data_IF_802954138323
#
_entry.id   IF_802954138323
#
_cell.length_a   1.000
_cell.length_b   1.000
_cell.length_c   1.000
_cell.angle_alpha   90.00
_cell.angle_beta   90.00
_cell.angle_gamma   90.00
#
_symmetry.space_group_name_H-M   'P 1'
#
loop_
_entity.id
_entity.type
_entity.pdbx_description
1 polymer ?
#
# COMPACT_ATOMS: atom_id res chain seq x y z
N UNK A 1 -16.69 -14.37 -19.00
CA UNK A 1 -16.78 -14.06 -18.22
C UNK A 1 -18.56 -12.91 -18.53
N UNK A 2 -19.46 -13.59 -17.08
CA UNK A 2 -20.83 -12.94 -16.98
C UNK A 2 -20.64 -11.97 -16.17
N UNK A 3 -21.36 -10.70 -16.27
CA UNK A 3 -21.43 -9.86 -15.65
C UNK A 3 -22.80 -10.23 -14.42
N UNK A 4 -22.61 -9.90 -13.30
CA UNK A 4 -22.99 -9.72 -11.91
C UNK A 4 -23.77 -8.55 -11.50
N UNK A 5 -24.47 -8.07 -11.27
CA UNK A 5 -25.29 -6.51 -10.72
C UNK A 5 -24.25 -6.59 -9.19
N UNK A 6 -23.98 -5.39 -9.42
CA UNK A 6 -24.01 -4.64 -8.01
C UNK A 6 -25.07 -4.43 -7.26
N UNK A 7 -24.52 -4.98 -5.50
CA UNK A 7 -25.74 -5.17 -4.78
C UNK A 7 -26.01 -3.42 -4.77
N UNK A 8 -27.71 -3.46 -5.25
CA UNK A 8 -28.18 -1.67 -5.30
C UNK A 8 -28.01 -1.69 -4.07
N UNK A 9 -27.76 -0.42 -3.27
CA UNK A 9 -28.49 -0.18 -2.11
C UNK A 9 -28.98 1.25 -2.46
N UNK A 10 -30.01 1.08 -2.26
CA UNK A 10 -31.07 2.30 -2.30
C UNK A 10 -32.65 1.46 -2.49
N UNK A 11 -34.27 1.69 -2.14
CA UNK A 11 -34.83 1.89 -2.49
C UNK A 11 -34.78 2.61 -3.77
N UNK A 12 -36.06 1.83 -4.68
CA UNK A 12 -36.45 2.59 -6.03
C UNK A 12 -37.07 3.83 -5.94
N UNK A 13 -36.57 4.71 -7.02
CA UNK A 13 -37.49 5.69 -6.84
C UNK A 13 -38.45 6.15 -6.95
N UNK A 14 -39.09 6.93 -6.06
CA UNK A 14 -40.48 7.25 -6.51
C UNK A 14 -40.49 7.74 -7.69
N UNK A 15 -41.79 7.30 -8.75
CA UNK A 15 -41.79 8.37 -9.97
C UNK A 15 -41.26 7.36 -11.64
N UNK A 16 -42.15 5.93 -11.95
CA UNK A 16 -42.45 5.83 -13.35
C UNK A 16 -40.84 5.93 -13.64
N UNK A 17 -39.72 5.41 -13.47
CA UNK A 17 -38.54 5.41 -14.60
C UNK A 17 -38.64 3.81 -14.39
N UNK A 18 -38.38 2.73 -15.20
CA UNK A 18 -37.75 1.61 -15.87
C UNK A 18 -36.90 1.60 -14.56
N UNK A 19 -36.63 0.55 -14.03
CA UNK A 19 -35.31 -0.84 -12.94
C UNK A 19 -34.45 -0.69 -14.13
N UNK A 20 -33.46 -0.16 -13.13
CA UNK A 20 -32.26 -0.07 -13.87
C UNK A 20 -31.21 -1.01 -12.76
N UNK A 21 -30.36 -1.87 -13.78
CA UNK A 21 -29.58 -2.75 -13.40
C UNK A 21 -27.94 -1.89 -13.55
N UNK A 22 -27.15 -2.02 -12.58
CA UNK A 22 -26.00 -1.30 -12.34
C UNK A 22 -24.79 -2.72 -12.27
N UNK A 23 -23.75 -2.55 -12.61
CA UNK A 23 -22.47 -3.47 -12.57
C UNK A 23 -21.06 -2.61 -12.25
N UNK A 24 -20.19 -2.77 -11.63
CA UNK A 24 -18.86 -2.41 -11.48
C UNK A 24 -18.20 -2.81 -12.12
N UNK A 25 -17.97 -2.40 -13.08
CA UNK A 25 -16.44 -2.39 -14.11
C UNK A 25 -15.33 -2.27 -13.64
N UNK A 26 -14.71 -3.31 -13.83
CA UNK A 26 -13.24 -2.83 -13.12
C UNK A 26 -12.74 -2.41 -12.04
N UNK A 27 -13.20 -2.51 -10.71
CA UNK A 27 -13.37 -2.46 -9.71
C UNK A 27 -11.73 -2.39 -9.36
N UNK A 28 -10.90 -1.58 -9.01
CA UNK A 28 -9.51 -1.54 -8.51
C UNK A 28 -9.46 -1.93 -6.55
N UNK A 29 -9.12 -2.96 -6.60
CA UNK A 29 -9.43 -3.15 -5.24
C UNK A 29 -7.70 -3.59 -4.62
N UNK A 30 -7.94 -2.43 -3.01
CA UNK A 30 -6.87 -2.44 -2.16
C UNK A 30 -7.17 -3.63 -0.93
N UNK A 31 -6.24 -4.08 0.14
CA UNK A 31 -6.56 -4.70 1.25
C UNK A 31 -6.01 -3.59 2.39
N UNK A 32 -6.33 -3.62 3.58
CA UNK A 32 -6.12 -3.20 4.90
C UNK A 32 -6.44 -3.65 6.02
N UNK A 33 -5.79 -4.02 7.07
CA UNK A 33 -5.95 -4.61 8.41
C UNK A 33 -5.09 -3.36 9.36
N UNK A 34 -5.30 -3.79 10.52
CA UNK A 34 -4.48 -3.23 11.90
C UNK A 34 -4.43 -4.61 12.81
N UNK A 35 -2.86 -4.37 12.72
CA UNK A 35 -2.15 -5.71 13.16
C UNK A 35 -2.00 -5.16 14.61
N UNK A 36 -3.00 -5.29 15.48
CA UNK A 36 -2.98 -4.76 17.16
C UNK A 36 -2.17 -5.86 17.96
N UNK A 37 -2.39 -6.85 17.42
CA UNK A 37 -1.10 -7.62 18.17
C UNK A 37 0.41 -7.44 18.28
N UNK A 38 0.53 -6.65 17.08
CA UNK A 38 2.29 -5.93 17.19
C UNK A 38 2.46 -4.97 17.41
N UNK A 39 1.46 -4.36 18.13
CA UNK A 39 1.42 -2.93 18.70
C UNK A 39 2.28 -2.55 19.68
N UNK A 40 2.63 -3.89 20.27
CA UNK A 40 3.71 -3.39 21.68
C UNK A 40 5.15 -3.58 20.83
N UNK A 41 5.20 -4.11 19.67
CA UNK A 41 6.60 -3.94 19.35
C UNK A 41 6.85 -2.60 18.74
N UNK A 42 6.38 -2.07 18.50
CA UNK A 42 6.16 -0.64 17.81
C UNK A 42 7.35 0.61 18.15
N UNK A 43 7.23 0.61 19.73
CA UNK A 43 8.26 1.47 19.86
C UNK A 43 10.06 0.59 20.11
N UNK A 44 10.01 -0.37 19.92
CA UNK A 44 10.96 -1.40 19.80
C UNK A 44 11.56 -1.02 18.38
N UNK A 45 10.59 -1.09 17.82
CA UNK A 45 11.04 -1.37 15.86
C UNK A 45 11.58 0.77 15.38
N UNK A 46 10.91 1.29 16.52
CA UNK A 46 11.45 2.93 16.34
C UNK A 46 12.75 3.21 16.01
N UNK A 47 13.11 2.87 17.56
CA UNK A 47 14.56 2.44 18.10
C UNK A 47 15.26 2.15 16.86
N UNK A 48 14.86 0.81 16.58
CA UNK A 48 15.72 -0.21 15.72
C UNK A 48 16.10 0.79 14.19
N UNK A 49 14.52 1.40 13.93
CA UNK A 49 14.70 2.33 12.25
C UNK A 49 15.94 3.36 12.44
N UNK A 50 15.84 4.13 13.64
CA UNK A 50 16.77 5.38 13.93
C UNK A 50 18.12 4.80 14.32
N UNK A 51 18.33 3.77 14.89
CA UNK A 51 19.89 2.99 14.92
C UNK A 51 20.20 2.77 13.58
N UNK A 52 19.21 1.74 12.65
CA UNK A 52 19.51 1.77 11.18
C UNK A 52 20.14 2.93 10.57
N UNK A 53 19.34 4.12 10.80
CA UNK A 53 19.45 5.21 10.22
C UNK A 53 21.06 5.96 10.32
N UNK A 54 21.14 6.07 11.78
CA UNK A 54 22.50 6.25 12.41
C UNK A 54 23.62 5.52 11.83
N UNK A 55 23.56 4.51 11.27
CA UNK A 55 24.71 3.25 10.89
C UNK A 55 25.06 3.60 9.77
N UNK A 56 23.50 3.58 8.81
CA UNK A 56 23.49 3.66 6.81
C UNK A 56 23.02 5.22 6.67
N UNK A 57 23.66 6.67 7.25
CA UNK A 57 22.80 7.43 7.03
C UNK A 57 22.27 7.92 5.72
N UNK A 58 23.32 7.41 4.62
CA UNK A 58 22.94 7.99 3.26
C UNK A 58 21.60 7.04 2.20
N UNK A 59 20.68 7.68 2.34
CA UNK A 59 19.05 7.51 1.45
C UNK A 59 20.06 6.82 -0.05
N UNK A 60 19.16 5.94 0.23
CA UNK A 60 18.98 5.17 -1.37
C UNK A 60 18.36 6.08 -1.93
N UNK A 61 17.39 6.78 -1.69
CA UNK A 61 16.66 7.76 -3.15
C UNK A 61 15.75 7.57 -3.54
N UNK A 62 16.00 6.95 -4.49
CA UNK A 62 14.45 6.66 -5.82
C UNK A 62 13.24 7.53 -5.45
N UNK A 63 12.36 7.09 -5.26
CA UNK A 63 11.05 8.28 -5.12
C UNK A 63 10.81 9.19 -4.16
N UNK A 64 11.68 8.58 -2.79
CA UNK A 64 11.72 9.28 -1.56
C UNK A 64 12.78 10.57 -1.75
N UNK A 65 11.81 11.61 -0.77
CA UNK A 65 12.30 13.26 -0.92
C UNK A 65 12.71 13.55 0.21
N UNK A 66 13.53 14.24 1.05
CA UNK A 66 13.62 15.62 2.26
C UNK A 66 12.84 13.95 3.50
N UNK A 67 13.80 12.81 2.70
CA UNK A 67 13.39 11.43 4.22
C UNK A 67 14.85 10.57 3.62
N UNK A 68 14.73 9.76 4.68
CA UNK A 68 15.69 8.56 4.64
C UNK A 68 15.12 7.41 3.91
N UNK A 69 15.44 6.32 3.46
CA UNK A 69 14.80 5.19 3.05
C UNK A 69 16.32 4.16 3.21
N UNK A 70 16.03 2.65 3.55
CA UNK A 70 17.30 1.81 3.57
C UNK A 70 17.44 1.50 1.96
N UNK A 71 18.86 1.08 2.34
CA UNK A 71 19.46 0.81 0.95
C UNK A 71 19.48 -1.06 0.96
N UNK A 72 19.29 -1.25 1.91
CA UNK A 72 18.80 -2.63 2.43
C UNK A 72 17.69 -3.09 1.95
N UNK A 73 17.14 -4.06 1.04
CA UNK A 73 16.13 -4.11 0.40
C UNK A 73 15.68 -5.63 0.70
N UNK A 74 16.17 -6.21 1.85
CA UNK A 74 15.95 -7.38 2.32
C UNK A 74 15.63 -7.27 4.57
N UNK A 75 14.46 -6.12 4.75
CA UNK A 75 14.03 -5.27 5.82
C UNK A 75 13.71 -6.54 6.93
N UNK A 76 12.79 -7.25 6.24
CA UNK A 76 12.23 -7.99 6.67
C UNK A 76 12.76 -9.34 6.75
N UNK A 77 13.66 -9.80 6.41
CA UNK A 77 14.68 -10.90 6.70
C UNK A 77 14.83 -10.47 8.05
N UNK A 78 15.59 -9.32 8.69
CA UNK A 78 16.06 -9.05 9.65
C UNK A 78 14.97 -9.80 11.18
N UNK A 79 15.82 -10.41 12.44
CA UNK A 79 15.17 -11.36 13.02
C UNK A 79 14.20 -9.95 14.05
N UNK A 80 14.23 -8.92 14.43
CA UNK A 80 13.54 -8.21 15.29
C UNK A 80 12.11 -7.96 14.34
N UNK A 81 11.84 -8.05 12.92
CA UNK A 81 10.50 -7.91 12.45
C UNK A 81 10.10 -9.13 12.08
N UNK A 82 10.61 -10.58 12.22
CA UNK A 82 10.15 -11.75 11.75
C UNK A 82 9.10 -12.39 11.90
N UNK A 83 7.71 -11.61 13.38
CA UNK A 83 6.65 -11.76 13.50
C UNK A 83 6.09 -10.64 12.53
N UNK A 84 6.44 -9.61 12.06
CA UNK A 84 5.54 -8.80 10.96
C UNK A 84 5.73 -9.80 9.72
N UNK A 85 6.97 -9.95 9.17
CA UNK A 85 7.61 -10.87 7.75
C UNK A 85 6.53 -11.70 7.88
N UNK A 86 6.07 -13.13 8.95
CA UNK A 86 5.07 -13.88 9.06
C UNK A 86 4.01 -13.06 8.22
N UNK A 87 2.98 -12.37 9.05
CA UNK A 87 2.21 -11.68 9.19
C UNK A 87 1.96 -11.31 7.39
N UNK A 88 3.22 -10.55 6.72
CA UNK A 88 2.88 -9.91 5.86
C UNK A 88 3.23 -11.23 4.33
N UNK A 89 3.58 -12.34 4.78
CA UNK A 89 3.80 -13.53 3.93
C UNK A 89 2.15 -13.83 3.63
N UNK A 90 1.57 -14.03 5.04
CA UNK A 90 0.24 -15.06 4.56
C UNK A 90 -0.60 -14.22 4.31
N UNK A 91 -0.65 -12.84 4.14
CA UNK A 91 -1.23 -11.70 3.78
C UNK A 91 -1.23 -11.53 2.27
N UNK A 92 0.17 -11.61 1.88
CA UNK A 92 0.30 -11.63 0.09
C UNK A 92 -0.17 -12.96 -0.14
N UNK A 93 -0.15 -14.16 0.54
CA UNK A 93 -0.51 -15.52 0.27
C UNK A 93 -2.24 -15.44 -0.06
N UNK A 94 -2.94 -14.86 0.75
CA UNK A 94 -4.49 -14.66 1.34
C UNK A 94 -4.76 -13.72 0.16
N UNK A 95 -4.04 -13.01 -0.07
CA UNK A 95 -4.59 -11.27 -1.42
C UNK A 95 -4.34 -12.06 -2.74
N UNK A 96 -3.30 -12.66 -2.71
CA UNK A 96 -3.21 -13.58 -4.50
C UNK A 96 -4.48 -14.48 -4.66
N UNK A 97 -4.57 -15.28 -3.71
CA UNK A 97 -5.98 -16.03 -3.87
C UNK A 97 -7.43 -15.34 -3.80
N UNK A 98 -7.51 -14.31 -3.27
CA UNK A 98 -8.52 -13.48 -3.86
C UNK A 98 -8.40 -12.59 -5.18
N UNK A 99 -7.59 -12.42 -5.95
CA UNK A 99 -6.99 -12.06 -6.89
C UNK A 99 -7.14 -13.06 -8.17
N UNK A 100 -7.63 -14.61 -7.74
CA UNK A 100 -7.65 -15.69 -8.35
C UNK A 100 -6.24 -15.99 -9.03
N UNK A 101 -5.08 -15.76 -8.54
CA UNK A 101 -3.56 -16.21 -9.01
C UNK A 101 -3.65 -17.40 -8.37
N UNK A 102 -4.32 -18.01 -7.41
CA UNK A 102 -3.77 -18.91 -6.75
C UNK A 102 -2.44 -19.41 -5.54
N UNK A 103 -2.18 -20.33 -5.63
CA UNK A 103 -0.69 -20.57 -4.96
C UNK A 103 0.33 -19.81 -5.94
N UNK A 104 0.74 -18.45 -5.79
CA UNK A 104 2.17 -18.39 -6.50
C UNK A 104 3.39 -18.31 -5.30
N UNK A 105 4.59 -18.64 -5.98
CA UNK A 105 5.83 -18.76 -5.69
C UNK A 105 6.26 -17.01 -5.66
N UNK A 106 6.35 -16.64 -4.54
CA UNK A 106 7.47 -15.25 -4.14
C UNK A 106 8.38 -14.76 -3.27
N UNK A 107 9.22 -13.90 -3.64
CA UNK A 107 10.22 -13.50 -2.38
C UNK A 107 9.52 -12.05 -2.27
N UNK A 108 10.00 -11.88 -0.65
CA UNK A 108 9.41 -10.89 0.08
C UNK A 108 10.97 -9.71 -0.72
N UNK A 109 10.60 -8.18 -1.12
CA UNK A 109 11.50 -7.16 -0.96
C UNK A 109 11.19 -6.62 0.07
N UNK A 110 11.63 -5.96 0.91
CA UNK A 110 11.58 -4.88 1.74
C UNK A 110 12.38 -4.18 2.28
N UNK A 111 12.30 -2.86 2.50
CA UNK A 111 13.06 -1.21 2.72
C UNK A 111 11.94 -0.32 3.62
N UNK A 112 13.08 0.18 4.57
CA UNK A 112 11.83 1.17 5.45
C UNK A 112 11.79 2.50 4.85
N UNK A 113 11.22 2.96 5.11
CA UNK A 113 10.59 4.57 4.82
C UNK A 113 10.86 5.84 6.18
N UNK A 114 11.36 6.50 6.49
CA UNK A 114 11.60 7.33 7.39
C UNK A 114 11.63 8.51 6.42
N UNK A 115 9.96 9.34 6.95
CA UNK A 115 10.04 11.18 6.19
C UNK A 115 10.60 12.02 7.88
N UNK A 116 11.29 12.66 7.49
CA UNK A 116 10.96 13.89 8.43
C UNK A 116 10.27 14.72 8.00
N UNK A 117 10.13 16.16 8.72
CA UNK A 117 8.91 16.75 7.82
C UNK A 117 9.60 17.60 6.63
N UNK A 118 8.34 17.67 5.42
CA UNK A 118 8.69 17.72 4.37
C UNK A 118 9.26 16.65 3.64
N UNK A 119 9.03 15.20 4.19
CA UNK A 119 9.26 14.59 3.56
C UNK A 119 8.00 13.50 2.67
N UNK A 120 8.17 12.71 1.61
CA UNK A 120 7.14 12.62 0.33
C UNK A 120 8.07 11.45 -0.34
N UNK A 121 6.88 10.70 -0.97
CA UNK A 121 7.10 9.81 -2.49
C UNK A 121 6.74 10.34 -3.16
N UNK A 122 7.66 10.63 -4.31
CA UNK A 122 6.55 11.04 -5.85
C UNK A 122 5.74 9.59 -6.15
N UNK A 123 4.90 10.44 -7.35
CA UNK A 123 4.40 9.30 -8.13
C UNK A 123 5.10 8.02 -8.51
N UNK A 124 4.58 7.49 -8.26
CA UNK A 124 5.35 5.93 -8.73
C UNK A 124 4.47 4.45 -8.82
N UNK A 125 4.77 3.24 -9.34
CA UNK A 125 4.52 1.88 -9.39
C UNK A 125 5.48 0.87 -9.57
N UNK A 126 5.15 -0.30 -8.74
CA UNK A 126 6.28 -1.21 -8.53
C UNK A 126 6.67 -2.41 -9.87
N UNK A 127 6.98 -1.95 -10.81
CA UNK A 127 6.80 -2.90 -12.06
C UNK A 127 7.40 -4.36 -11.85
N UNK A 128 6.46 -5.09 -12.30
CA UNK A 128 7.25 -6.65 -12.42
C UNK A 128 6.88 -7.25 -11.00
N UNK A 129 6.53 -6.85 -9.98
CA UNK A 129 6.19 -7.40 -8.93
C UNK A 129 4.52 -7.75 -8.54
N UNK A 130 3.97 -8.85 -7.77
CA UNK A 130 2.26 -9.11 -7.89
C UNK A 130 1.72 -8.32 -7.43
N UNK A 131 2.18 -7.49 -5.85
CA UNK A 131 1.51 -6.82 -4.94
C UNK A 131 2.82 -6.33 -4.20
N UNK A 132 2.47 -5.04 -3.97
CA UNK A 132 3.14 -4.29 -3.09
C UNK A 132 2.20 -3.61 -1.82
N UNK A 133 2.74 -3.07 -0.42
CA UNK A 133 2.14 -3.01 0.61
C UNK A 133 3.23 -2.16 1.62
N UNK A 134 2.91 -1.55 2.24
CA UNK A 134 3.12 -0.79 3.59
C UNK A 134 2.50 -1.37 4.81
N UNK A 135 3.58 -1.17 5.77
CA UNK A 135 3.34 -1.45 7.28
C UNK A 135 3.77 -0.36 7.98
N UNK A 136 2.77 0.40 8.86
CA UNK A 136 2.84 1.44 9.83
C UNK A 136 3.69 1.70 10.76
N UNK A 137 5.13 2.06 11.18
CA UNK A 137 5.85 1.53 12.37
C UNK A 137 4.86 2.74 13.34
N UNK A 138 5.10 3.92 13.25
CA UNK A 138 5.27 5.34 14.03
C UNK A 138 4.60 6.26 12.44
N UNK A 139 3.09 6.96 13.15
CA UNK A 139 2.67 7.53 12.49
C UNK A 139 2.29 8.80 13.41
N UNK A 140 2.98 9.77 13.25
CA UNK A 140 2.83 11.10 14.18
C UNK A 140 1.37 12.31 13.85
N UNK A 141 1.03 12.99 14.58
CA UNK A 141 0.18 13.87 13.91
C UNK A 141 0.74 14.44 12.37
N UNK A 142 -0.10 14.78 11.85
CA UNK A 142 0.18 15.59 10.69
C UNK A 142 0.89 14.53 9.37
N UNK A 143 1.12 13.32 9.50
CA UNK A 143 1.55 12.77 8.55
C UNK A 143 0.83 12.34 7.41
N UNK A 144 1.76 12.85 6.39
CA UNK A 144 1.08 12.73 4.77
C UNK A 144 0.41 11.33 4.28
N UNK A 145 -0.86 11.37 4.14
CA UNK A 145 -1.61 10.21 3.23
C UNK A 145 -1.06 9.34 2.47
N UNK A 146 -1.25 8.12 2.60
CA UNK A 146 -0.83 7.01 1.14
C UNK A 146 -1.91 7.35 0.20
N UNK A 147 -2.03 7.78 -1.23
CA UNK A 147 -2.55 8.64 -2.24
C UNK A 147 -2.78 7.40 -3.51
N UNK A 148 -3.50 6.97 -3.59
CA UNK A 148 -4.01 6.29 -4.90
C UNK A 148 -4.39 7.06 -5.73
N UNK A 149 -3.66 6.89 -7.05
CA UNK A 149 -3.85 7.34 -8.36
C UNK A 149 -5.55 6.37 -9.13
N UNK A 150 -6.72 6.89 -9.81
CA UNK A 150 -7.14 6.78 -10.62
C UNK A 150 -6.52 5.72 -11.59
N UNK A 151 -6.62 4.75 -12.20
CA UNK A 151 -5.82 3.90 -13.07
C UNK A 151 -6.56 4.14 -14.57
N UNK A 152 -7.65 4.20 -14.69
CA UNK A 152 -8.66 4.74 -15.72
C UNK A 152 -8.34 5.89 -16.59
N UNK A 153 -7.37 5.97 -17.23
CA UNK A 153 -7.01 7.12 -18.13
C UNK A 153 -8.03 8.15 -18.63
N UNK A 154 -9.18 7.28 -19.10
CA UNK A 154 -10.90 7.59 -19.80
C UNK A 154 -11.12 8.38 -18.74
N UNK A 155 -11.23 8.35 -17.66
CA UNK A 155 -11.81 9.24 -16.98
C UNK A 155 -11.16 10.87 -16.20
N UNK A 156 -10.03 10.40 -16.75
CA UNK A 156 -9.36 12.36 -16.42
C UNK A 156 -9.96 13.22 -17.41
N UNK A 157 -10.74 12.57 -18.68
CA UNK A 157 -11.80 13.55 -19.58
C UNK A 157 -13.28 13.88 -18.90
N UNK A 158 -13.71 12.88 -17.70
CA UNK A 158 -15.02 13.17 -17.42
C UNK A 158 -15.28 14.36 -16.76
N UNK A 159 -16.14 14.57 -16.77
CA UNK A 159 -17.03 16.24 -15.83
C UNK A 159 -17.22 15.82 -14.59
N UNK A 160 -17.62 14.53 -14.75
CA UNK A 160 -18.10 14.25 -12.97
C UNK A 160 -16.56 13.34 -12.35
N UNK A 161 -16.49 14.51 -10.85
CA UNK A 161 -15.16 14.61 -10.20
C UNK A 161 -15.92 14.26 -8.57
N UNK A 162 -14.60 13.48 -7.80
CA UNK A 162 -15.00 13.22 -6.97
C UNK A 162 -15.35 11.76 -6.75
N UNK A 163 -15.25 11.52 -5.46
CA UNK A 163 -14.81 9.73 -5.34
C UNK A 163 -15.73 8.94 -5.16
N UNK A 164 -17.26 9.07 -6.80
CA UNK A 164 -18.06 8.47 -7.15
C UNK A 164 -17.59 7.57 -7.80
N UNK A 165 -18.49 6.20 -8.24
CA UNK A 165 -18.53 5.18 -9.01
C UNK A 165 -17.60 6.06 -10.13
N UNK A 166 -18.40 6.79 -11.20
CA UNK A 166 -17.75 7.70 -12.54
C UNK A 166 -16.90 8.45 -12.38
N UNK A 167 -16.53 8.77 -10.92
CA UNK A 167 -15.91 9.92 -11.18
C UNK A 167 -14.34 9.71 -11.15
N UNK A 168 -13.96 10.96 -10.95
CA UNK A 168 -12.28 11.38 -10.94
C UNK A 168 -11.68 11.45 -9.68
N UNK A 169 -11.05 10.83 -8.84
CA UNK A 169 -10.27 11.50 -7.98
C UNK A 169 -9.27 10.45 -7.72
N UNK A 170 -8.01 11.34 -7.00
CA UNK A 170 -7.07 10.68 -6.48
C UNK A 170 -7.76 9.88 -4.74
N UNK A 171 -7.44 9.14 -4.58
CA UNK A 171 -8.25 8.29 -2.99
C UNK A 171 -6.92 8.13 -1.97
N UNK A 172 -7.48 9.42 -1.00
CA UNK A 172 -6.57 9.06 0.21
C UNK A 172 -6.37 8.29 0.92
N UNK A 173 -5.45 7.58 1.63
CA UNK A 173 -5.77 6.31 3.00
C UNK A 173 -4.53 7.33 3.87
N UNK A 174 -5.51 7.48 5.14
CA UNK A 174 -4.97 8.24 5.63
C UNK A 174 -3.66 7.12 6.64
N UNK A 175 -2.65 6.82 7.41
CA UNK A 175 -1.96 6.29 7.61
C UNK A 175 -2.57 6.19 9.08
N UNK A 176 -2.06 5.18 9.76
CA UNK A 176 -2.15 5.09 11.80
C UNK A 176 -1.00 3.74 11.86
N UNK A 177 -0.74 3.95 13.44
CA UNK A 177 0.45 3.04 13.70
C UNK A 177 -0.07 1.39 13.41
N UNK A 178 0.77 0.16 13.56
CA UNK A 178 0.34 -0.84 12.96
C UNK A 178 -0.97 -1.11 11.81
N UNK A 179 -1.32 -0.69 11.29
CA UNK A 179 -2.04 -0.12 9.53
C UNK A 179 -0.81 -1.05 8.78
N UNK A 180 -1.40 -2.09 8.23
CA UNK A 180 -0.68 -2.67 6.76
C UNK A 180 -1.91 -2.44 5.57
N UNK A 181 -1.38 -2.23 4.99
CA UNK A 181 -1.87 -1.62 3.65
C UNK A 181 -1.61 -3.03 2.29
N UNK A 182 -2.44 -3.39 1.53
CA UNK A 182 -1.47 -4.50 0.59
C UNK A 182 -2.54 -3.46 -0.72
N UNK A 183 -1.76 -3.69 -2.03
CA UNK A 183 -2.34 -2.91 -3.25
C UNK A 183 -1.98 -3.54 -4.43
N UNK A 184 -2.54 -4.10 -5.31
CA UNK A 184 -1.53 -3.91 -6.70
C UNK A 184 -0.14 -3.32 -7.33
N UNK A 185 0.36 -4.24 -7.67
CA UNK A 185 2.13 -3.75 -8.00
C UNK A 185 2.17 -2.53 -9.10
N UNK A 186 1.19 -2.54 -9.90
CA UNK A 186 0.99 -1.69 -11.00
C UNK A 186 -0.05 -0.71 -10.61
N UNK A 187 -0.61 -0.31 -9.31
CA UNK A 187 -1.10 0.89 -9.16
C UNK A 187 -0.16 2.14 -8.80
N UNK A 188 -0.80 2.93 -9.22
CA UNK A 188 0.37 4.14 -9.26
C UNK A 188 -0.22 4.99 -8.01
N UNK A 189 0.89 5.14 -7.19
CA UNK A 189 0.86 5.96 -5.60
C UNK A 189 1.86 6.81 -5.17
N UNK A 190 1.43 7.51 -4.26
CA UNK A 190 2.11 8.82 -3.67
C UNK A 190 1.90 8.60 -2.01
N UNK A 191 2.74 9.29 -1.91
CA UNK A 191 3.02 9.65 -0.45
C UNK A 191 3.12 11.45 -0.38
N UNK A 192 1.75 12.14 0.57
CA UNK A 192 2.07 13.09 0.49
C UNK A 192 2.93 13.82 1.70
N UNK A 193 3.76 15.01 1.90
CA UNK A 193 4.33 15.28 2.52
C UNK A 193 3.93 15.39 3.68
N UNK A 194 4.85 15.11 4.44
CA UNK A 194 4.62 14.87 6.16
C UNK A 194 4.89 16.15 6.74
N UNK A 195 4.07 16.96 7.89
CA UNK A 195 4.43 18.08 8.14
C UNK A 195 4.27 18.05 9.79
N UNK A 196 5.08 16.78 10.10
CA UNK A 196 5.00 16.84 11.48
C UNK A 196 6.58 16.99 12.16
N UNK A 197 6.27 16.98 13.33
CA UNK A 197 8.14 16.91 13.97
C UNK A 197 8.64 15.95 14.50
N UNK A 198 7.58 14.68 14.53
CA UNK A 198 8.23 13.17 14.81
C UNK A 198 8.13 12.77 13.46
N UNK A 199 9.20 11.48 13.27
CA UNK A 199 9.57 11.36 12.15
C UNK A 199 8.38 10.25 11.91
N UNK A 200 7.92 10.24 10.53
CA UNK A 200 6.85 9.18 9.79
C UNK A 200 8.01 7.62 9.63
N UNK A 201 7.43 6.90 10.10
CA UNK A 201 8.21 5.60 9.48
C UNK A 201 6.99 4.43 9.08
N UNK A 202 7.58 4.00 8.27
CA UNK A 202 7.32 2.52 7.52
C UNK A 202 7.67 1.76 6.90
N UNK A 203 7.67 0.30 6.67
CA UNK A 203 8.32 -0.47 5.92
C UNK A 203 7.89 -0.47 5.07
N UNK A 204 7.95 -0.72 3.66
CA UNK A 204 7.45 -0.91 2.78
C UNK A 204 8.10 -2.45 1.84
N UNK A 205 6.99 -2.70 0.83
CA UNK A 205 7.64 -4.24 0.78
C UNK A 205 7.12 -4.53 -0.98
N UNK A 206 7.47 -5.43 -1.43
CA UNK A 206 6.86 -5.86 -2.54
C UNK A 206 6.60 -7.38 -2.99
N UNK A 207 5.85 -8.15 -3.31
CA UNK A 207 5.84 -10.12 -3.35
C UNK A 207 6.32 -9.70 -5.24
N UNK A 208 7.39 -10.41 -5.18
CA UNK A 208 8.32 -10.19 -6.51
C UNK A 208 8.40 -11.97 -6.70
N UNK A 209 7.62 -12.52 -8.14
CA UNK A 209 7.31 -13.84 -8.77
C UNK A 209 8.44 -14.24 -8.61
N UNK A 210 8.90 -15.70 -8.21
CA UNK A 210 9.84 -16.63 -8.25
C UNK A 210 9.44 -17.12 -9.54
N UNK A 211 10.21 -17.04 -10.42
CA UNK A 211 10.18 -17.87 -11.75
C UNK A 211 11.13 -18.90 -11.79
N UNK A 212 10.61 -20.02 -12.94
CA UNK A 212 11.02 -21.61 -12.65
C UNK A 212 12.38 -21.63 -12.97
N UNK A 213 13.62 -22.12 -12.65
CA UNK A 213 15.13 -21.83 -13.09
C UNK A 213 15.67 -21.13 -11.73
N UNK A 214 15.21 -19.71 -11.28
CA UNK A 214 15.88 -19.14 -10.16
C UNK A 214 15.83 -20.18 -8.97
N UNK A 215 17.05 -20.58 -8.29
CA UNK A 215 17.04 -21.56 -7.48
C UNK A 215 17.11 -20.70 -6.17
N UNK A 216 16.05 -21.51 -5.25
CA UNK A 216 16.68 -20.55 -3.65
C UNK A 216 17.54 -20.27 -3.25
N UNK A 217 18.35 -19.13 -3.18
CA UNK A 217 19.80 -18.70 -2.54
C UNK A 217 19.24 -18.56 -1.33
#
# INVERSE_FOLDING_TARGET
MALSPSESRGAPPAGGAPPLESYDLFPTRIWQTRLAVLRPKLPEWVAWVHALRAEYPEPAGRTNRNGWNSKDMTVLERPQVAPLREVIRLSCERVLGEMGLGKQRFKLQSWVNLHDRGGFNYLHMHEGSLLSGTFYVQVPPRSGALVFRDPRAGVLHSSVKGPVPNGHSDIRLAPSDGLLVLFPSWMEHYVEPHDGDQARICIAFNANPVHDGEASA
#
